data_IF_879231099192
#
_entry.id   IF_879231099192
#
_cell.length_a   1.000
_cell.length_b   1.000
_cell.length_c   1.000
_cell.angle_alpha   90.00
_cell.angle_beta   90.00
_cell.angle_gamma   90.00
#
_symmetry.space_group_name_H-M   'P 1'
#
loop_
_entity.id
_entity.type
_entity.pdbx_description
1 polymer ?
#
# COMPACT_ATOMS: atom_id res chain seq x y z
N UNK A 1 -7.12 -12.70 -13.77
CA UNK A 1 -6.60 -11.70 -13.32
C UNK A 1 -5.09 -11.06 -13.28
N UNK A 2 -5.32 -9.86 -13.09
CA UNK A 2 -4.61 -8.97 -14.19
C UNK A 2 -3.15 -8.50 -12.33
N UNK A 3 -2.21 -8.19 -13.24
CA UNK A 3 -1.20 -7.16 -12.52
C UNK A 3 -0.37 -6.06 -12.69
N UNK A 4 -0.98 -5.45 -11.22
CA UNK A 4 -0.79 -3.88 -11.56
C UNK A 4 0.87 -3.62 -10.63
N UNK A 5 1.41 -2.56 -10.88
CA UNK A 5 2.51 -1.77 -10.41
C UNK A 5 2.34 -0.22 -9.95
N UNK A 6 2.89 0.05 -8.73
CA UNK A 6 2.99 1.60 -9.24
C UNK A 6 4.65 2.18 -8.23
N UNK A 7 4.88 3.28 -8.23
CA UNK A 7 6.01 3.89 -8.06
C UNK A 7 6.05 4.73 -7.35
N UNK A 8 6.85 5.03 -6.24
CA UNK A 8 6.72 6.22 -5.43
C UNK A 8 8.29 6.57 -4.62
N UNK A 9 8.08 7.46 -3.77
CA UNK A 9 9.32 8.05 -3.29
C UNK A 9 9.13 8.42 -2.23
N UNK A 10 9.81 7.94 -1.21
CA UNK A 10 9.96 8.62 0.13
C UNK A 10 10.96 9.75 0.67
N UNK A 11 10.68 10.61 1.66
CA UNK A 11 11.46 11.63 1.95
C UNK A 11 12.76 11.25 2.43
N UNK A 12 13.75 11.77 2.01
CA UNK A 12 15.13 11.27 2.71
C UNK A 12 14.85 11.60 4.11
N UNK A 13 15.71 9.77 4.46
CA UNK A 13 15.77 10.17 6.17
C UNK A 13 14.64 8.98 6.49
N UNK A 14 13.72 8.52 5.89
CA UNK A 14 12.60 8.18 6.17
C UNK A 14 12.34 6.67 6.30
N UNK A 15 13.82 6.03 5.80
CA UNK A 15 13.79 4.73 5.52
C UNK A 15 13.43 3.63 6.33
N UNK A 16 14.32 3.94 7.70
CA UNK A 16 13.96 2.74 8.43
C UNK A 16 12.44 3.17 9.40
N UNK A 17 11.68 4.53 8.71
CA UNK A 17 10.69 4.51 9.63
C UNK A 17 9.19 3.90 9.09
N UNK A 18 10.35 4.10 7.72
CA UNK A 18 8.75 3.42 6.81
C UNK A 18 8.80 1.85 6.87
N UNK A 19 10.18 1.31 7.21
CA UNK A 19 10.08 -0.29 7.02
C UNK A 19 9.50 -0.90 8.38
N UNK A 20 9.86 -0.20 9.39
CA UNK A 20 9.24 -0.50 10.66
C UNK A 20 7.80 -0.43 10.64
N UNK A 21 7.42 0.54 10.02
CA UNK A 21 5.66 0.50 9.66
C UNK A 21 4.77 -0.48 8.73
N UNK A 22 5.73 -0.74 7.90
CA UNK A 22 5.41 -1.54 7.06
C UNK A 22 5.52 -3.47 7.63
N UNK A 23 6.18 -3.49 8.77
CA UNK A 23 6.59 -4.66 9.37
C UNK A 23 5.74 -5.01 9.79
N UNK A 24 5.11 -4.00 10.99
CA UNK A 24 4.05 -3.56 11.64
C UNK A 24 2.78 -3.30 11.55
N UNK A 25 2.50 -3.13 10.47
CA UNK A 25 0.92 -3.41 9.27
C UNK A 25 0.07 -3.88 10.46
N UNK A 26 -1.02 -2.90 10.60
CA UNK A 26 -2.20 -3.53 11.50
C UNK A 26 -3.24 -4.32 10.47
N UNK A 27 -3.70 -5.77 11.37
CA UNK A 27 -4.32 -6.54 10.51
C UNK A 27 -5.69 -5.74 9.67
N UNK A 28 -6.00 -4.81 10.41
CA UNK A 28 -7.20 -4.16 9.96
C UNK A 28 -7.18 -3.57 8.68
N UNK A 29 -5.69 -3.45 8.65
CA UNK A 29 -5.17 -2.44 7.24
C UNK A 29 -4.83 -3.82 6.31
N UNK A 30 -4.14 -5.27 6.63
CA UNK A 30 -4.23 -6.28 5.89
C UNK A 30 -5.54 -6.53 5.34
N UNK A 31 -6.82 -6.57 6.17
CA UNK A 31 -7.58 -7.32 6.08
C UNK A 31 -8.41 -6.28 5.26
N UNK A 32 -8.38 -4.95 5.24
CA UNK A 32 -9.19 -4.00 4.22
C UNK A 32 -8.78 -3.70 2.82
N UNK A 33 -7.56 -4.27 2.65
CA UNK A 33 -6.57 -3.86 1.53
C UNK A 33 -7.49 -5.36 0.30
N UNK A 34 -7.39 -6.94 1.62
CA UNK A 34 -8.14 -7.78 1.10
C UNK A 34 -9.37 -7.77 0.40
N UNK A 35 -9.99 -6.89 1.17
CA UNK A 35 -11.34 -7.00 0.91
C UNK A 35 -11.77 -5.67 -0.19
N UNK A 36 -10.67 -4.93 -0.54
CA UNK A 36 -10.42 -3.75 -1.97
C UNK A 36 -10.43 -4.37 -3.18
N UNK A 37 -10.60 -5.77 -2.62
CA UNK A 37 -10.01 -6.97 -4.11
C UNK A 37 -8.66 -7.42 -4.71
N UNK A 38 -7.99 -7.52 -3.14
CA UNK A 38 -6.40 -7.58 -3.96
C UNK A 38 -6.65 -8.80 -3.44
N UNK A 39 -5.59 -9.39 -4.27
CA UNK A 39 -4.99 -10.92 -3.56
C UNK A 39 -3.82 -11.04 -3.65
N UNK A 40 -3.05 -10.51 -4.45
CA UNK A 40 -1.80 -10.68 -3.74
C UNK A 40 -1.04 -8.89 -3.68
N UNK A 41 -0.19 -8.84 -2.89
CA UNK A 41 0.48 -7.12 -2.58
C UNK A 41 1.65 -7.52 -2.28
N UNK A 42 2.80 -6.92 -2.97
CA UNK A 42 3.77 -6.78 -2.28
C UNK A 42 4.68 -5.06 -2.71
N UNK A 43 5.39 -4.83 -1.79
CA UNK A 43 5.74 -3.43 -1.73
C UNK A 43 7.57 -3.98 -1.42
N UNK A 44 8.45 -3.13 -2.54
CA UNK A 44 9.87 -3.30 -2.36
C UNK A 44 10.28 -2.06 -2.65
N UNK A 45 11.17 -1.74 -1.42
CA UNK A 45 11.85 -0.77 -1.87
C UNK A 45 13.44 -0.63 -2.11
N UNK A 46 14.21 0.13 -2.79
CA UNK A 46 15.15 0.46 -3.14
C UNK A 46 15.76 1.86 -2.86
N UNK A 47 16.46 2.01 -1.51
CA UNK A 47 17.11 2.99 -1.22
C UNK A 47 15.49 4.33 -0.59
N UNK A 48 15.00 5.23 -1.74
CA UNK A 48 14.19 6.01 -1.25
C UNK A 48 13.24 5.50 -1.96
N UNK A 49 13.02 4.75 -3.51
CA UNK A 49 12.27 4.40 -4.47
C UNK A 49 11.34 3.39 -3.71
N UNK A 50 10.33 3.41 -4.39
CA UNK A 50 8.92 2.11 -3.81
C UNK A 50 8.54 1.65 -5.01
N UNK A 51 8.11 0.38 -4.84
CA UNK A 51 7.60 -0.17 -6.29
C UNK A 51 6.34 -1.03 -5.76
N UNK A 52 5.32 -0.97 -5.62
CA UNK A 52 4.19 -2.02 -5.16
C UNK A 52 4.03 -2.50 -6.37
N UNK A 53 3.48 -4.30 -6.17
CA UNK A 53 2.88 -4.93 -7.28
C UNK A 53 1.58 -5.64 -6.70
N UNK A 54 0.62 -5.25 -7.45
CA UNK A 54 -0.49 -6.30 -7.20
C UNK A 54 -1.35 -6.75 -7.49
N UNK A 55 -2.14 -7.90 -7.48
CA UNK A 55 -3.12 -8.50 -8.64
C UNK A 55 -4.40 -8.26 -8.16
N UNK A 56 -5.57 -7.79 -8.91
CA UNK A 56 -6.71 -7.79 -8.82
C UNK A 56 -7.44 -8.28 -10.42
N UNK A 57 -9.02 -8.33 -10.13
CA UNK A 57 -9.84 -9.35 -11.15
C UNK A 57 -10.07 -7.93 -11.70
N UNK A 58 -10.28 -6.56 -11.01
CA UNK A 58 -11.27 -5.47 -10.90
C UNK A 58 -10.49 -4.37 -10.80
N UNK A 59 -9.24 -3.99 -11.38
CA UNK A 59 -8.89 -2.39 -11.06
C UNK A 59 -9.59 -1.26 -10.81
N UNK A 60 -10.72 -1.26 -10.95
CA UNK A 60 -11.89 0.08 -10.93
C UNK A 60 -12.16 -0.43 -9.49
N UNK A 61 -13.02 -1.21 -9.27
CA UNK A 61 -13.33 -1.12 -7.61
C UNK A 61 -12.14 -1.24 -6.86
N UNK A 62 -11.07 -2.16 -7.15
CA UNK A 62 -10.27 -1.98 -6.46
C UNK A 62 -9.73 -0.58 -5.71
N UNK A 63 -9.32 0.15 -6.84
CA UNK A 63 -8.84 1.73 -6.62
C UNK A 63 -9.78 2.62 -6.27
N UNK A 64 -10.99 2.58 -6.20
CA UNK A 64 -12.13 3.05 -5.59
C UNK A 64 -12.25 2.78 -4.48
N UNK A 65 -11.70 1.04 -3.79
CA UNK A 65 -12.09 0.93 -2.22
C UNK A 65 -10.79 1.49 -1.77
N UNK A 66 -9.52 1.52 -2.15
CA UNK A 66 -8.43 2.09 -1.68
C UNK A 66 -8.15 3.60 -1.21
N UNK A 67 -9.36 4.31 -2.22
CA UNK A 67 -9.29 5.55 -2.01
C UNK A 67 -10.31 6.14 -1.40
N UNK A 68 -11.57 5.18 -1.13
CA UNK A 68 -12.76 5.82 0.13
C UNK A 68 -12.61 4.85 1.30
N UNK A 69 -12.21 3.55 1.28
CA UNK A 69 -12.44 2.95 2.43
C UNK A 69 -11.57 3.42 3.60
N UNK A 70 -12.07 3.78 5.09
CA UNK A 70 -11.82 4.60 5.73
C UNK A 70 -10.35 4.35 6.97
N UNK A 71 -10.10 2.98 6.82
CA UNK A 71 -9.05 2.38 6.91
C UNK A 71 -7.92 2.17 6.70
N UNK A 72 -8.01 2.23 5.05
CA UNK A 72 -7.29 2.44 4.12
C UNK A 72 -6.47 4.09 3.61
N UNK A 73 -7.81 5.00 4.01
CA UNK A 73 -7.38 6.25 3.99
C UNK A 73 -6.75 6.43 5.50
N UNK A 74 -6.44 6.13 6.58
CA UNK A 74 -6.28 6.77 7.30
C UNK A 74 -4.47 5.92 7.61
N UNK A 75 -4.50 4.73 7.24
CA UNK A 75 -3.54 4.48 7.13
C UNK A 75 -2.16 5.41 5.97
N UNK A 76 -2.65 5.19 4.85
CA UNK A 76 -2.03 6.19 3.85
C UNK A 76 -1.59 7.38 4.17
N UNK A 77 -2.66 8.28 4.67
CA UNK A 77 -2.14 9.76 5.98
C UNK A 77 -1.00 9.22 6.50
N UNK A 78 -1.24 8.32 7.20
CA UNK A 78 0.36 8.02 8.18
C UNK A 78 1.39 7.97 7.25
N UNK A 79 1.19 7.15 6.45
CA UNK A 79 2.81 6.59 5.19
C UNK A 79 3.09 7.66 4.19
N UNK A 80 1.44 8.89 3.92
CA UNK A 80 2.03 10.08 3.20
C UNK A 80 2.84 11.30 4.12
N UNK A 81 2.92 11.15 4.99
CA UNK A 81 3.17 11.61 6.13
C UNK A 81 5.14 11.84 6.27
N UNK A 82 5.26 10.47 5.66
CA UNK A 82 6.92 10.22 5.50
C UNK A 82 7.60 10.72 3.79
#
# INVERSE_FOLDING_TARGET
MSSYAWISRLKPGTEEIYDAAHRRMPAAVDAAIRGAGIARYAIFRSELTLVGVFDTDDLRRTMHALVNDPTLKRWRAEIDAL
#
